data_IF_708941689760
#
_entry.id   IF_708941689760
#
_cell.length_a   1.000
_cell.length_b   1.000
_cell.length_c   1.000
_cell.angle_alpha   90.00
_cell.angle_beta   90.00
_cell.angle_gamma   90.00
#
_symmetry.space_group_name_H-M   'P 1'
#
loop_
_entity.id
_entity.type
_entity.pdbx_description
1 polymer ?
#
# COMPACT_ATOMS: atom_id res chain seq x y z
N UNK A 1 -14.59 12.40 -23.68
CA UNK A 1 -13.38 11.73 -22.73
C UNK A 1 -14.14 12.14 -21.12
N UNK A 2 -14.30 10.63 -20.49
CA UNK A 2 -15.01 11.05 -19.12
C UNK A 2 -13.98 12.18 -18.41
N UNK A 3 -14.66 12.88 -17.54
CA UNK A 3 -14.34 13.94 -16.88
C UNK A 3 -12.81 13.48 -15.69
N UNK A 4 -11.49 12.93 -16.00
CA UNK A 4 -10.41 12.86 -15.35
C UNK A 4 -10.63 13.29 -13.57
N UNK A 5 -11.61 14.28 -13.37
CA UNK A 5 -11.39 15.15 -12.22
C UNK A 5 -12.71 14.96 -11.53
N UNK A 6 -12.25 14.21 -10.38
CA UNK A 6 -13.48 14.12 -9.37
C UNK A 6 -13.36 15.49 -8.22
N UNK A 7 -14.35 15.83 -8.07
CA UNK A 7 -14.14 16.83 -7.07
C UNK A 7 -15.27 16.61 -5.82
N UNK A 8 -15.08 17.11 -4.76
CA UNK A 8 -15.30 17.13 -2.95
C UNK A 8 -14.75 15.56 -2.90
N UNK A 9 -14.20 14.51 -3.70
CA UNK A 9 -13.48 13.37 -3.14
C UNK A 9 -13.10 13.64 -1.64
N UNK A 10 -13.49 12.74 -0.91
CA UNK A 10 -12.92 13.11 0.60
C UNK A 10 -11.27 12.32 0.91
N UNK A 11 -10.51 12.90 1.60
CA UNK A 11 -9.31 13.34 1.81
C UNK A 11 -8.91 13.10 3.17
N UNK A 12 -7.95 11.98 3.59
CA UNK A 12 -7.40 11.21 4.73
C UNK A 12 -5.82 11.54 4.94
N UNK A 13 -5.60 12.71 5.67
CA UNK A 13 -3.95 12.68 5.54
C UNK A 13 -3.56 11.77 6.62
N UNK A 14 -2.73 10.56 6.44
CA UNK A 14 -2.31 9.81 7.72
C UNK A 14 -0.34 9.78 7.64
N UNK A 15 -0.04 9.10 7.99
CA UNK A 15 1.44 8.94 8.99
C UNK A 15 2.13 7.69 7.97
N UNK A 16 0.60 7.48 6.78
CA UNK A 16 1.03 5.90 6.01
C UNK A 16 0.78 6.11 4.62
N UNK A 17 1.45 5.50 3.83
CA UNK A 17 1.11 5.07 2.13
C UNK A 17 0.23 3.69 2.06
N UNK A 18 -0.69 3.91 1.99
CA UNK A 18 -1.22 2.20 0.76
C UNK A 18 -1.21 2.47 -0.44
N UNK A 19 -1.30 1.10 -0.63
CA UNK A 19 -1.07 0.41 -2.00
C UNK A 19 -2.44 0.19 -2.71
N UNK A 20 -2.85 0.41 -4.08
CA UNK A 20 -3.89 -0.37 -4.78
C UNK A 20 -3.85 -2.20 -4.39
N UNK A 21 -4.71 -2.66 -4.36
CA UNK A 21 -5.12 -4.26 -3.51
C UNK A 21 -4.43 -4.65 -1.88
N UNK A 22 -4.08 -3.60 -1.35
CA UNK A 22 -3.58 -3.29 0.14
C UNK A 22 -4.83 -3.28 0.97
N UNK A 23 -4.73 -4.34 2.17
CA UNK A 23 -6.19 -4.13 2.87
C UNK A 23 -5.29 -3.48 4.24
N UNK A 24 -5.93 -2.38 4.17
CA UNK A 24 -5.99 -1.06 5.64
C UNK A 24 -6.53 -1.32 6.58
N UNK A 25 -6.58 -1.96 7.68
CA UNK A 25 -7.52 -1.70 9.11
C UNK A 25 -6.85 -0.10 9.52
N UNK A 26 -8.11 0.61 9.48
CA UNK A 26 -8.25 2.08 10.37
C UNK A 26 -9.05 1.79 11.68
N UNK A 27 -8.55 2.83 12.55
CA UNK A 27 -9.46 3.53 13.64
C UNK A 27 -10.03 4.61 13.54
N UNK A 28 -11.37 4.43 13.60
CA UNK A 28 -11.45 6.48 13.35
C UNK A 28 -12.04 6.79 14.78
N UNK A 29 -11.50 7.66 15.08
CA UNK A 29 -11.72 7.90 16.40
C UNK A 29 -11.94 9.50 16.28
N UNK A 30 -11.53 10.48 14.98
CA UNK A 30 -11.29 11.83 14.88
C UNK A 30 -13.16 12.38 14.86
N UNK A 31 -14.05 12.85 15.24
CA UNK A 31 -15.30 13.74 14.50
C UNK A 31 -15.19 13.80 12.92
N UNK A 32 -14.60 14.68 12.91
CA UNK A 32 -14.47 15.06 11.39
C UNK A 32 -14.24 13.42 10.59
N UNK A 33 -13.42 12.96 11.14
CA UNK A 33 -12.94 11.49 9.99
C UNK A 33 -13.96 10.52 10.15
N UNK A 34 -14.84 10.33 11.37
CA UNK A 34 -16.24 10.07 11.67
C UNK A 34 -17.10 10.19 11.09
N UNK A 35 -17.65 11.41 10.66
CA UNK A 35 -18.35 12.25 9.69
C UNK A 35 -17.51 12.05 7.95
N UNK A 36 -16.46 11.76 7.89
CA UNK A 36 -16.20 11.63 5.91
C UNK A 36 -16.13 10.12 5.85
N UNK A 37 -16.35 9.27 7.16
CA UNK A 37 -16.70 7.45 6.84
C UNK A 37 -18.11 7.73 6.48
N UNK A 38 -18.75 7.92 7.43
CA UNK A 38 -20.12 8.04 7.82
C UNK A 38 -20.93 8.05 6.13
N UNK A 39 -20.34 9.28 6.04
CA UNK A 39 -21.30 9.90 4.18
C UNK A 39 -20.13 8.57 3.64
N UNK A 40 -18.77 8.48 3.45
CA UNK A 40 -18.54 7.30 2.50
C UNK A 40 -19.56 5.77 2.83
N UNK A 41 -19.62 5.43 3.64
CA UNK A 41 -20.76 4.38 3.86
C UNK A 41 -22.04 4.45 3.26
N UNK A 42 -22.82 5.71 3.64
CA UNK A 42 -24.06 5.86 3.12
C UNK A 42 -24.20 5.81 1.83
N UNK A 43 -23.09 6.60 1.34
CA UNK A 43 -22.69 7.00 -0.35
C UNK A 43 -22.21 5.74 -1.33
N UNK A 44 -21.46 5.00 -0.31
CA UNK A 44 -20.72 3.63 -1.21
C UNK A 44 -19.44 4.23 -2.03
N UNK A 45 -18.91 5.34 -1.62
CA UNK A 45 -18.17 6.32 -2.09
C UNK A 45 -16.68 5.64 -1.43
N UNK A 46 -16.04 5.70 -2.16
CA UNK A 46 -14.08 5.80 -2.27
C UNK A 46 -13.97 7.07 -0.83
N UNK A 47 -12.79 6.87 -0.45
CA UNK A 47 -12.02 8.06 -0.14
C UNK A 47 -10.13 7.84 -0.35
N UNK A 48 -9.32 8.88 0.18
CA UNK A 48 -8.43 8.82 -0.26
C UNK A 48 -7.22 9.15 0.99
N UNK A 49 -6.42 8.00 0.90
CA UNK A 49 -5.43 8.22 2.20
C UNK A 49 -4.40 8.53 1.41
N UNK A 50 -3.51 9.56 1.62
CA UNK A 50 -2.20 10.45 1.45
C UNK A 50 -1.41 10.64 2.64
N UNK A 51 -0.06 10.28 2.34
CA UNK A 51 0.87 10.35 2.86
C UNK A 51 1.25 11.81 3.29
N UNK A 52 0.80 11.84 4.78
CA UNK A 52 1.22 13.33 5.71
C UNK A 52 2.43 13.28 6.76
N UNK A 53 3.42 13.88 6.69
CA UNK A 53 4.61 13.66 7.38
C UNK A 53 5.83 15.15 7.53
N UNK A 54 6.70 15.16 8.39
CA UNK A 54 7.29 16.51 8.51
C UNK A 54 7.22 17.55 7.63
N UNK A 55 7.68 16.95 6.02
CA UNK A 55 7.57 17.58 4.82
C UNK A 55 6.33 17.77 4.20
N UNK A 56 5.16 17.84 4.96
CA UNK A 56 4.11 17.96 4.18
C UNK A 56 3.18 16.47 3.93
N UNK A 57 1.66 17.19 3.13
CA UNK A 57 0.95 15.93 2.21
C UNK A 57 1.75 15.65 1.03
N UNK A 58 2.00 14.74 0.26
CA UNK A 58 2.61 13.91 -0.44
C UNK A 58 0.93 14.41 -1.46
N UNK A 59 1.33 14.95 -3.07
CA UNK A 59 -0.03 15.29 -3.97
C UNK A 59 -0.50 13.76 -4.23
N UNK A 60 0.09 12.69 -3.94
CA UNK A 60 -0.15 11.20 -4.63
C UNK A 60 -0.38 10.20 -3.50
N UNK A 61 -1.88 9.96 -3.53
CA UNK A 61 -2.18 9.04 -2.71
C UNK A 61 -2.94 7.66 -3.62
N UNK A 62 -3.84 6.86 -2.59
CA UNK A 62 -4.54 5.78 -3.04
C UNK A 62 -5.72 6.17 -2.58
N UNK A 63 -7.16 5.92 -3.39
CA UNK A 63 -8.09 5.38 -2.78
C UNK A 63 -8.43 4.39 -2.57
N UNK A 64 -9.33 4.23 -1.66
CA UNK A 64 -9.30 3.10 -0.58
C UNK A 64 -11.19 3.20 -0.51
N UNK A 65 -11.49 1.62 -0.60
CA UNK A 65 -13.00 1.01 -0.30
C UNK A 65 -13.24 0.79 0.59
N UNK A 66 -14.45 1.10 1.15
CA UNK A 66 -14.53 0.02 2.88
C UNK A 66 -15.31 -1.06 2.65
N UNK A 67 -14.16 -2.33 2.58
CA UNK A 67 -14.87 -3.16 2.66
C UNK A 67 -15.36 -3.77 3.71
N UNK A 68 -15.76 -3.23 4.59
CA UNK A 68 -16.79 -4.14 6.04
C UNK A 68 -16.49 -2.64 7.03
N UNK A 69 -17.43 -2.82 7.56
CA UNK A 69 -17.62 -2.46 9.85
C UNK A 69 -16.71 -3.09 10.56
N UNK A 70 -15.71 -3.55 10.75
CA UNK A 70 -15.04 -4.51 11.82
C UNK A 70 -16.23 -4.61 12.88
N UNK A 71 -16.29 -3.19 13.37
CA UNK A 71 -16.91 -3.08 14.90
C UNK A 71 -17.04 -1.25 14.80
N UNK A 72 -18.81 -1.44 15.72
CA UNK A 72 -18.68 0.00 15.52
C UNK A 72 -18.64 0.20 17.46
N UNK A 73 -18.06 1.29 18.05
CA UNK A 73 -18.50 1.79 19.37
C UNK A 73 -19.93 2.76 20.01
N UNK A 74 -19.96 2.35 20.96
CA UNK A 74 -21.04 3.00 21.64
C UNK A 74 -20.97 4.39 21.98
N UNK A 75 -19.67 5.02 21.70
CA UNK A 75 -19.38 6.27 21.52
C UNK A 75 -19.07 7.04 20.24
N UNK A 76 -19.43 6.13 18.92
CA UNK A 76 -19.25 6.41 17.65
C UNK A 76 -18.05 5.89 17.05
N UNK A 77 -16.94 6.01 17.39
CA UNK A 77 -15.73 5.34 16.85
C UNK A 77 -16.18 4.22 16.08
N UNK A 78 -15.04 3.98 15.20
CA UNK A 78 -15.32 2.74 14.27
C UNK A 78 -13.73 2.48 14.11
N UNK A 79 -14.11 0.39 13.99
CA UNK A 79 -13.01 -0.15 13.30
C UNK A 79 -13.32 -0.47 12.00
N UNK A 80 -12.62 0.01 10.85
CA UNK A 80 -13.11 -0.48 9.30
C UNK A 80 -11.63 -1.44 8.49
N UNK A 81 -12.44 -1.93 8.17
CA UNK A 81 -11.50 -2.37 6.63
C UNK A 81 -11.46 -2.41 5.80
N UNK A 82 -10.71 -1.30 5.27
CA UNK A 82 -10.30 -0.60 3.99
C UNK A 82 -9.08 -1.47 2.38
N UNK A 83 -9.44 -1.05 1.25
CA UNK A 83 -9.03 -1.32 0.38
C UNK A 83 -8.41 -0.65 -0.86
N UNK A 84 -7.24 -0.66 -0.73
CA UNK A 84 -6.54 0.08 -1.66
C UNK A 84 -7.17 -0.04 -3.48
N UNK A 85 -7.80 0.70 -4.18
CA UNK A 85 -7.95 0.20 -5.62
C UNK A 85 -7.18 1.13 -6.40
N UNK A 86 -6.80 2.28 -6.70
CA UNK A 86 -6.20 3.25 -7.57
C UNK A 86 -5.35 4.09 -7.01
N UNK A 87 -4.19 4.65 -7.71
CA UNK A 87 -3.72 5.82 -7.24
C UNK A 87 -4.60 7.03 -7.69
N UNK A 88 -4.34 8.51 -7.35
CA UNK A 88 -4.70 9.54 -7.86
C UNK A 88 -3.54 10.60 -7.33
N UNK A 89 -3.86 11.79 -7.98
CA UNK A 89 -3.66 13.14 -7.77
C UNK A 89 -4.18 14.00 -6.81
N UNK A 90 -4.08 14.91 -5.94
CA UNK A 90 -4.52 15.96 -5.46
C UNK A 90 -4.12 16.61 -6.61
N UNK A 91 -5.60 17.38 -7.06
CA UNK A 91 -5.24 18.93 -8.20
C UNK A 91 -5.29 20.02 -7.18
N UNK A 92 -6.81 20.62 -6.34
CA UNK A 92 -6.91 20.93 -5.72
C UNK A 92 -7.40 20.54 -4.54
N UNK A 93 -7.06 21.29 -2.99
CA UNK A 93 -7.70 21.42 -2.11
C UNK A 93 -8.76 22.32 -1.42
N UNK A 94 -9.68 21.66 -0.84
CA UNK A 94 -11.51 21.96 -0.80
C UNK A 94 -11.34 22.57 0.87
N UNK A 95 -11.97 23.51 1.17
CA UNK A 95 -11.63 23.80 2.70
C UNK A 95 -13.46 24.01 3.40
N UNK A 96 -14.58 23.43 2.22
CA UNK A 96 -15.75 23.87 2.46
C UNK A 96 -16.93 22.52 3.39
N UNK A 97 -16.04 21.94 3.60
CA UNK A 97 -16.13 20.24 4.14
C UNK A 97 -15.70 20.19 5.66
N UNK A 98 -16.31 19.59 6.69
CA UNK A 98 -15.95 19.21 8.17
C UNK A 98 -14.79 18.30 8.21
N UNK A 99 -14.38 17.63 7.03
CA UNK A 99 -13.12 17.00 6.59
C UNK A 99 -12.37 17.71 5.84
N UNK A 100 -10.94 17.16 5.57
CA UNK A 100 -10.43 17.37 4.44
C UNK A 100 -11.11 16.54 3.54
N UNK A 101 -11.14 17.62 1.97
CA UNK A 101 -11.34 16.97 0.43
C UNK A 101 -10.56 18.09 -0.44
N UNK A 102 -10.53 17.53 -1.50
CA UNK A 102 -10.23 18.01 -2.75
C UNK A 102 -10.79 18.11 -4.24
N UNK A 103 -10.48 18.06 -5.14
CA UNK A 103 -10.83 17.80 -6.42
C UNK A 103 -9.28 17.27 -6.91
N UNK A 104 -9.39 15.82 -7.53
CA UNK A 104 -8.68 14.97 -7.69
C UNK A 104 -8.59 14.33 -9.00
N UNK A 105 -7.29 13.59 -9.34
CA UNK A 105 -7.13 13.07 -10.77
C UNK A 105 -7.04 11.40 -10.54
N UNK A 106 -7.62 10.87 -10.74
CA UNK A 106 -7.11 9.46 -11.00
C UNK A 106 -6.24 9.03 -11.83
N UNK A 107 -5.22 8.10 -11.62
CA UNK A 107 -3.89 8.12 -12.28
C UNK A 107 -4.35 6.64 -12.84
N UNK A 108 -4.30 6.97 -14.33
CA UNK A 108 -3.90 5.65 -14.98
C UNK A 108 -2.44 4.87 -15.43
N UNK A 109 -2.00 4.17 -16.05
CA UNK A 109 -0.63 4.13 -16.72
C UNK A 109 -0.72 4.60 -17.67
N UNK A 110 0.70 4.97 -18.25
CA UNK A 110 0.81 4.97 -19.77
C UNK A 110 0.48 4.14 -20.55
N UNK A 111 0.12 4.09 -21.37
CA UNK A 111 -0.03 2.83 -22.60
C UNK A 111 1.38 2.04 -22.87
N UNK A 112 1.57 0.90 -22.89
CA UNK A 112 3.07 0.72 -23.21
C UNK A 112 2.91 -1.69 -22.97
N UNK A 113 3.94 -1.27 -23.96
CA UNK A 113 3.92 -3.43 -24.26
C UNK A 113 4.31 -3.92 -22.79
N UNK A 114 3.45 -4.94 -22.35
CA UNK A 114 4.04 -6.11 -21.11
C UNK A 114 5.71 -5.84 -21.10
N UNK A 115 6.76 -6.30 -20.25
CA UNK A 115 7.84 -6.65 -20.44
C UNK A 115 7.97 -7.93 -19.98
N UNK A 116 7.49 -9.36 -21.03
CA UNK A 116 7.74 -10.78 -20.07
C UNK A 116 8.68 -10.62 -19.05
N UNK A 117 10.03 -10.55 -19.57
CA UNK A 117 11.42 -10.71 -18.83
C UNK A 117 11.44 -9.81 -17.49
N UNK A 118 10.68 -8.55 -17.43
CA UNK A 118 10.61 -8.09 -16.57
C UNK A 118 9.47 -8.34 -15.21
N UNK A 119 8.37 -8.91 -16.06
CA UNK A 119 7.56 -9.68 -15.02
C UNK A 119 7.72 -11.02 -14.46
N UNK A 120 8.95 -11.36 -14.98
CA UNK A 120 8.99 -13.06 -14.83
C UNK A 120 10.40 -12.82 -13.27
N UNK A 121 11.14 -11.59 -13.78
CA UNK A 121 12.11 -11.22 -12.52
C UNK A 121 11.55 -10.51 -11.08
N UNK A 122 10.23 -10.41 -11.47
CA UNK A 122 9.79 -9.97 -10.19
C UNK A 122 8.81 -10.69 -9.87
N UNK A 123 8.45 -12.22 -10.44
CA UNK A 123 8.01 -12.95 -10.15
C UNK A 123 8.86 -13.72 -9.32
N UNK A 124 9.69 -14.02 -9.73
CA UNK A 124 10.98 -15.14 -9.42
C UNK A 124 11.52 -14.39 -8.17
N UNK A 125 11.62 -13.12 -8.08
CA UNK A 125 12.19 -12.69 -6.55
C UNK A 125 11.03 -12.07 -5.65
N UNK A 126 9.68 -12.09 -5.71
CA UNK A 126 8.56 -12.77 -4.93
C UNK A 126 8.40 -13.65 -4.71
N UNK A 127 8.10 -14.75 -5.57
CA UNK A 127 8.20 -16.35 -5.04
C UNK A 127 9.25 -16.67 -3.68
N UNK A 128 10.34 -16.23 -4.19
CA UNK A 128 11.59 -16.53 -3.32
C UNK A 128 11.54 -15.98 -2.18
N UNK A 129 11.06 -14.30 -1.86
CA UNK A 129 10.81 -13.55 -0.81
C UNK A 129 9.71 -14.29 0.17
N UNK A 130 8.57 -14.74 -0.46
CA UNK A 130 7.44 -15.78 0.01
C UNK A 130 7.66 -17.09 0.52
N UNK A 131 9.14 -17.60 0.15
CA UNK A 131 9.45 -18.99 0.56
C UNK A 131 10.17 -18.88 1.21
N UNK A 132 11.25 -17.74 1.69
CA UNK A 132 11.91 -17.68 2.65
C UNK A 132 11.10 -17.31 4.09
N UNK A 133 10.09 -16.31 3.90
CA UNK A 133 9.70 -15.70 5.10
C UNK A 133 8.37 -16.16 5.67
N UNK A 134 7.97 -17.34 4.88
CA UNK A 134 6.52 -17.99 4.95
C UNK A 134 6.39 -19.52 5.08
N UNK A 135 7.57 -20.29 4.30
CA UNK A 135 7.67 -21.62 4.14
C UNK A 135 6.55 -21.83 3.19
N UNK A 136 6.25 -20.87 2.25
CA UNK A 136 4.93 -21.41 1.24
C UNK A 136 5.43 -21.17 0.08
N UNK A 137 5.44 -21.99 -0.62
CA UNK A 137 5.91 -22.22 -2.14
C UNK A 137 4.99 -21.69 -2.79
N UNK A 138 5.29 -20.68 -3.89
CA UNK A 138 3.81 -20.04 -5.16
C UNK A 138 4.48 -20.58 -6.00
N UNK A 139 3.02 -21.49 -6.77
CA UNK A 139 3.37 -22.26 -8.52
C UNK A 139 3.29 -20.71 -9.31
N UNK A 140 3.09 -21.13 -10.73
CA UNK A 140 3.44 -20.17 -11.93
C UNK A 140 1.92 -19.69 -11.52
N UNK A 141 0.60 -20.58 -11.61
CA UNK A 141 -0.63 -19.95 -11.58
C UNK A 141 -1.19 -18.73 -10.71
N UNK A 142 -0.54 -19.33 -9.52
CA UNK A 142 -0.51 -18.06 -8.45
C UNK A 142 -0.14 -16.93 -8.98
N UNK A 143 1.27 -16.90 -9.54
CA UNK A 143 2.10 -15.48 -9.91
C UNK A 143 1.62 -15.11 -10.89
N UNK A 144 0.89 -15.42 -11.99
CA UNK A 144 0.71 -14.82 -13.51
C UNK A 144 -0.10 -13.85 -13.45
N UNK A 145 -1.16 -13.81 -12.56
CA UNK A 145 -2.35 -12.79 -12.43
C UNK A 145 -1.44 -11.56 -11.55
N UNK A 146 -0.51 -11.48 -10.68
CA UNK A 146 0.38 -10.57 -10.07
C UNK A 146 0.49 -9.54 -10.53
N UNK A 147 0.43 -8.32 -10.34
CA UNK A 147 0.47 -6.66 -10.84
C UNK A 147 1.76 -6.45 -9.57
N UNK A 148 2.70 -5.36 -10.30
CA UNK A 148 3.83 -5.20 -9.23
C UNK A 148 2.63 -4.44 -7.81
N UNK A 149 1.65 -3.58 -8.10
CA UNK A 149 0.90 -3.37 -6.71
C UNK A 149 0.53 -4.68 -5.95
N UNK A 150 -0.14 -6.01 -6.67
CA UNK A 150 -0.49 -6.87 -5.75
C UNK A 150 0.48 -7.88 -5.05
N UNK A 151 1.80 -7.93 -5.59
CA UNK A 151 2.44 -8.24 -4.72
C UNK A 151 3.43 -7.39 -3.76
N UNK A 152 3.50 -5.95 -4.13
CA UNK A 152 3.69 -4.84 -3.17
C UNK A 152 2.97 -4.74 -2.17
N UNK A 153 1.72 -4.74 -2.08
CA UNK A 153 0.48 -4.86 -0.83
C UNK A 153 0.67 -6.08 0.22
N UNK A 154 1.50 -7.35 0.25
CA UNK A 154 1.38 -8.30 0.92
C UNK A 154 3.61 -8.13 1.41
N UNK A 155 3.83 -6.72 1.09
CA UNK A 155 5.20 -6.93 1.60
C UNK A 155 5.39 -5.47 2.36
N UNK A 156 6.22 -5.43 3.90
CA UNK A 156 5.96 -3.83 4.14
C UNK A 156 7.67 -3.14 3.88
N UNK A 157 8.06 -2.56 2.91
CA UNK A 157 8.80 -1.65 2.47
C UNK A 157 9.35 0.16 2.98
N UNK A 158 8.23 0.33 3.56
CA UNK A 158 8.68 1.38 4.58
C UNK A 158 7.68 2.38 3.71
N UNK A 159 7.38 3.68 3.84
CA UNK A 159 6.81 4.50 3.09
C UNK A 159 7.46 5.52 2.35
N UNK A 160 8.57 5.59 2.21
CA UNK A 160 8.94 5.84 0.65
C UNK A 160 9.14 4.86 -0.02
N UNK A 161 9.30 3.68 -0.34
CA UNK A 161 9.49 2.88 -1.41
C UNK A 161 7.93 2.69 -1.65
N UNK A 162 6.77 3.00 -0.96
CA UNK A 162 5.13 3.07 -1.11
C UNK A 162 5.26 3.94 -1.83
N UNK A 163 5.25 5.32 -1.78
CA UNK A 163 5.08 6.45 -2.33
C UNK A 163 5.85 6.51 -3.78
N UNK A 164 7.17 5.62 -3.86
CA UNK A 164 7.73 5.51 -5.34
C UNK A 164 7.18 4.71 -5.92
N UNK A 165 6.44 3.95 -5.34
CA UNK A 165 5.31 2.30 -6.22
C UNK A 165 4.21 4.04 -6.74
N UNK A 166 3.71 4.28 -5.78
CA UNK A 166 2.70 5.04 -6.58
C UNK A 166 2.35 6.31 -7.77
N UNK A 167 3.85 6.53 -7.47
CA UNK A 167 4.22 8.04 -8.29
C UNK A 167 4.54 7.20 -9.73
N UNK A 168 4.82 5.96 -9.76
CA UNK A 168 5.58 5.25 -11.02
C UNK A 168 3.44 5.19 -11.80
N UNK A 169 3.97 5.50 -13.26
CA UNK A 169 2.67 5.47 -14.15
C UNK A 169 2.93 4.53 -15.00
N UNK A 170 3.45 3.10 -14.73
CA UNK A 170 4.14 2.47 -16.29
C UNK A 170 4.34 0.71 -14.98
N UNK A 171 3.81 0.12 -15.56
CA UNK A 171 3.97 -1.38 -14.74
C UNK A 171 5.29 -1.89 -14.91
N UNK A 172 5.92 -1.91 -16.08
CA UNK A 172 7.27 -2.07 -16.03
C UNK A 172 8.40 -0.98 -15.27
N UNK A 173 7.84 -0.07 -14.71
CA UNK A 173 8.74 0.65 -13.73
C UNK A 173 8.23 0.24 -12.36
N UNK A 174 7.08 -0.16 -12.00
CA UNK A 174 6.90 -0.49 -10.75
C UNK A 174 7.30 -2.17 -10.66
N UNK A 175 7.84 -3.07 -11.88
CA UNK A 175 8.17 -4.63 -12.16
C UNK A 175 9.41 -4.24 -11.38
N UNK A 176 10.54 -3.92 -12.26
CA UNK A 176 11.64 -3.23 -12.12
C UNK A 176 12.12 -2.93 -9.99
N UNK A 177 10.80 -2.02 -9.70
CA UNK A 177 11.01 -1.08 -8.42
C UNK A 177 10.79 -2.55 -7.36
N UNK A 178 9.38 -2.85 -7.83
CA UNK A 178 9.21 -4.22 -6.28
C UNK A 178 10.67 -4.99 -6.80
N UNK A 179 11.25 -5.79 -8.21
CA UNK A 179 12.49 -6.59 -7.88
C UNK A 179 13.08 -6.26 -7.24
N UNK A 180 13.80 -4.93 -7.14
CA UNK A 180 14.78 -4.45 -6.61
C UNK A 180 14.59 -4.41 -5.10
N UNK A 181 13.31 -4.32 -4.86
CA UNK A 181 12.78 -4.30 -3.04
C UNK A 181 12.94 -5.48 -2.73
N UNK A 182 12.42 -6.16 -3.60
CA UNK A 182 12.44 -7.83 -2.82
C UNK A 182 13.95 -8.77 -2.53
N UNK A 183 14.56 -8.46 -3.84
CA UNK A 183 15.66 -8.57 -3.37
C UNK A 183 16.66 -7.55 -2.27
N UNK A 184 16.61 -6.86 -2.32
CA UNK A 184 17.02 -6.04 -0.41
C UNK A 184 16.34 -6.68 0.58
N UNK A 185 14.70 -7.21 0.42
CA UNK A 185 14.24 -7.72 1.87
C UNK A 185 14.45 -8.91 1.93
N UNK A 186 15.53 -9.94 0.85
CA UNK A 186 15.85 -11.25 0.80
C UNK A 186 17.39 -11.05 1.69
N UNK A 187 17.90 -10.10 1.17
CA UNK A 187 19.11 -10.10 1.39
C UNK A 187 19.15 -10.13 2.90
N UNK A 188 18.73 -8.60 3.54
CA UNK A 188 17.57 -8.53 4.90
C UNK A 188 17.74 -9.71 5.82
N UNK A 189 17.01 -11.02 5.15
CA UNK A 189 16.11 -11.95 6.22
C UNK A 189 17.66 -12.98 6.38
N UNK A 190 18.48 -13.11 4.93
CA UNK A 190 19.69 -13.89 5.18
C UNK A 190 20.61 -13.32 6.21
N UNK A 191 20.84 -12.06 5.91
CA UNK A 191 21.43 -11.23 7.14
C UNK A 191 21.00 -11.51 8.59
N UNK A 192 19.64 -11.24 8.85
CA UNK A 192 19.19 -11.88 10.08
C UNK A 192 19.55 -12.98 10.63
N UNK A 193 19.12 -14.16 9.94
CA UNK A 193 19.80 -15.92 10.14
C UNK A 193 20.91 -15.64 10.37
N UNK A 194 21.80 -15.02 9.75
CA UNK A 194 23.27 -15.68 10.04
C UNK A 194 23.47 -15.14 11.04
N UNK A 195 23.15 -14.13 11.69
CA UNK A 195 23.45 -13.39 12.74
C UNK A 195 22.89 -13.87 13.77
N UNK A 196 21.59 -14.80 14.05
CA UNK A 196 21.06 -15.46 14.57
C UNK A 196 22.16 -16.53 15.22
N UNK A 197 22.31 -17.47 14.04
CA UNK A 197 23.43 -18.79 14.02
C UNK A 197 24.31 -18.08 14.52
N UNK A 198 24.91 -16.85 14.28
CA UNK A 198 26.51 -16.84 14.82
C UNK A 198 25.76 -16.44 16.61
N UNK A 199 25.31 -15.94 17.11
CA UNK A 199 24.15 -15.34 18.23
C UNK A 199 24.34 -17.07 18.83
N UNK A 200 23.86 -18.14 18.24
CA UNK A 200 23.25 -18.95 18.96
C UNK A 200 24.68 -19.84 19.11
N UNK A 201 25.81 -19.86 18.09
CA UNK A 201 27.16 -20.77 18.25
C UNK A 201 27.94 -20.15 19.75
N UNK A 202 28.01 -18.39 19.23
CA UNK A 202 28.74 -18.18 20.60
C UNK A 202 28.09 -18.00 22.14
N UNK A 203 26.96 -18.48 22.34
CA UNK A 203 26.80 -18.91 23.53
C UNK A 203 26.84 -20.15 24.29
N UNK A 204 27.76 -21.01 23.37
CA UNK A 204 27.98 -22.23 23.71
C UNK A 204 29.96 -22.25 24.79
N UNK A 205 29.74 -21.27 24.94
CA UNK A 205 30.72 -21.35 26.02
C UNK A 205 30.81 -22.60 27.35
N UNK A 206 31.55 -23.68 27.20
CA UNK A 206 31.72 -24.51 28.13
C UNK A 206 32.50 -24.13 29.15
N UNK A 207 32.08 -23.83 30.59
CA UNK A 207 32.99 -24.05 31.62
C UNK A 207 33.26 -25.58 31.77
N UNK A 208 34.75 -25.59 31.62
CA UNK A 208 35.74 -26.54 31.93
C UNK A 208 36.24 -26.35 33.29
#
# INVERSE_FOLDING_TARGET
MPDRLTRDFPLFPLGLVALPHEYVPLHIFEPRYRTMIAECLEQEREFGIVWAGEEGQRPVGCAMRIERVLERMEDGRLNILTQGTRPFRIVEEQDDRPYPAGTVEFLADKAEDPNERTREAAHAAYAELVAQATDRTLDDEELEPLSAYAMAATVDFGLEAKQGLLDLRSENARLRLVTRLFRAALKRLDFIERAQLRAQSNGKVRFG
#
